data_IF_045236775207
#
_entry.id   IF_045236775207
#
_cell.length_a   1.000
_cell.length_b   1.000
_cell.length_c   1.000
_cell.angle_alpha   90.00
_cell.angle_beta   90.00
_cell.angle_gamma   90.00
#
_symmetry.space_group_name_H-M   'P 1'
#
loop_
_entity.id
_entity.type
_entity.pdbx_description
1 polymer ?
#
# COMPACT_ATOMS: atom_id res chain seq x y z
N UNK A 1 -0.53 -5.14 -0.18
CA UNK A 1 0.19 -5.63 -1.12
C UNK A 1 0.06 -4.52 -2.21
N UNK A 2 1.48 -3.44 -2.62
CA UNK A 2 1.56 -2.74 -3.22
C UNK A 2 2.33 -3.29 -4.55
N UNK A 3 1.69 -2.89 -5.57
CA UNK A 3 1.74 -3.13 -6.65
C UNK A 3 2.49 -2.40 -7.60
N UNK A 4 3.45 -2.38 -8.78
CA UNK A 4 3.63 -1.44 -9.31
C UNK A 4 2.60 -0.51 -10.16
N UNK A 5 3.50 0.37 -10.40
CA UNK A 5 2.63 1.53 -10.75
C UNK A 5 2.51 2.66 -10.24
N UNK A 6 0.96 3.36 -10.03
CA UNK A 6 0.88 4.70 -9.46
C UNK A 6 0.29 4.60 -7.80
N UNK A 7 -1.21 3.50 -8.41
CA UNK A 7 -2.27 3.50 -7.57
C UNK A 7 -1.86 2.61 -6.46
N UNK A 8 -2.44 2.61 -5.24
CA UNK A 8 -2.27 1.94 -4.01
C UNK A 8 -3.54 1.76 -3.54
N UNK A 9 -3.70 0.09 -3.09
CA UNK A 9 -5.10 -0.62 -2.77
C UNK A 9 -4.90 -1.17 -1.38
N UNK A 10 -5.58 -1.16 -0.54
CA UNK A 10 -5.79 -1.93 0.64
C UNK A 10 -7.26 -2.00 0.96
N UNK A 11 -7.09 -3.29 1.51
CA UNK A 11 -8.51 -4.53 2.10
C UNK A 11 -8.01 -4.39 3.63
N UNK A 12 -9.28 -4.08 4.42
CA UNK A 12 -9.35 -4.29 5.92
C UNK A 12 -8.77 -5.86 6.00
N UNK A 13 -8.41 -6.09 7.39
CA UNK A 13 -8.66 -7.81 7.71
C UNK A 13 -10.02 -8.43 7.63
N UNK A 14 -11.10 -7.80 7.81
CA UNK A 14 -12.54 -8.25 7.79
C UNK A 14 -12.86 -8.33 6.16
N UNK A 15 -12.20 -8.01 5.53
CA UNK A 15 -12.89 -7.46 4.10
C UNK A 15 -13.42 -7.26 3.36
N UNK A 16 -14.41 -6.28 4.59
CA UNK A 16 -15.34 -5.23 4.40
C UNK A 16 -15.09 -3.86 4.23
N UNK A 17 -14.10 -3.33 4.37
CA UNK A 17 -13.70 -1.56 3.94
C UNK A 17 -12.37 -2.26 2.98
N UNK A 18 -12.69 -1.23 1.79
CA UNK A 18 -11.91 -1.41 0.59
C UNK A 18 -11.42 0.29 0.15
N UNK A 19 -9.99 0.64 0.13
CA UNK A 19 -9.34 2.08 0.19
C UNK A 19 -8.49 2.00 -1.11
N UNK A 20 -8.25 2.92 -1.51
CA UNK A 20 -7.70 2.80 -2.91
C UNK A 20 -7.47 4.66 -2.71
N UNK A 21 -5.98 4.66 -3.45
CA UNK A 21 -5.45 6.20 -3.22
C UNK A 21 -4.51 6.14 -5.06
N UNK A 22 -4.42 6.96 -5.79
CA UNK A 22 -3.43 7.38 -6.67
C UNK A 22 -2.78 8.75 -6.13
N UNK A 23 -0.97 8.45 -6.55
CA UNK A 23 0.14 8.77 -6.02
C UNK A 23 0.83 9.58 -7.33
N UNK A 24 1.57 10.67 -7.45
CA UNK A 24 2.35 11.25 -7.74
C UNK A 24 3.27 10.14 -8.60
N UNK A 25 3.58 9.33 -7.44
CA UNK A 25 5.57 8.32 -7.65
C UNK A 25 4.83 7.15 -8.21
N UNK A 26 5.65 6.60 -8.58
CA UNK A 26 5.98 5.18 -9.76
C UNK A 26 6.81 4.24 -8.92
N UNK A 27 5.95 3.15 -8.62
CA UNK A 27 6.49 2.12 -7.77
C UNK A 27 7.25 1.34 -9.26
N UNK A 28 8.16 1.05 -9.00
CA UNK A 28 8.91 0.28 -10.17
C UNK A 28 8.61 -1.04 -10.17
N UNK A 29 8.34 -1.97 -9.22
CA UNK A 29 8.03 -3.17 -8.33
C UNK A 29 6.81 -3.71 -8.02
N UNK A 30 6.51 -5.05 -7.54
CA UNK A 30 5.60 -4.93 -6.90
C UNK A 30 6.45 -5.62 -4.75
N UNK A 31 5.60 -5.26 -4.14
CA UNK A 31 6.65 -5.67 -2.80
C UNK A 31 5.19 -5.35 -1.83
N UNK A 32 5.70 -6.18 -0.57
CA UNK A 32 4.70 -6.04 0.06
C UNK A 32 5.32 -5.28 1.34
N UNK A 33 4.59 -4.70 2.92
CA UNK A 33 4.97 -4.02 3.98
C UNK A 33 4.29 -4.86 4.69
N UNK A 34 4.86 -5.93 5.64
CA UNK A 34 4.22 -6.74 6.58
C UNK A 34 3.09 -5.48 7.85
N UNK A 35 4.52 -4.80 8.70
CA UNK A 35 4.22 -4.15 9.82
C UNK A 35 4.40 -2.30 8.81
N UNK A 36 3.12 -2.32 8.45
CA UNK A 36 3.49 -0.48 7.54
C UNK A 36 3.09 0.53 8.93
N UNK A 37 2.91 0.30 10.03
CA UNK A 37 2.84 1.05 11.01
C UNK A 37 4.30 1.70 11.53
N UNK A 38 4.54 0.48 11.66
CA UNK A 38 6.59 0.51 11.69
C UNK A 38 7.27 1.01 10.70
N UNK A 39 6.57 0.34 9.50
CA UNK A 39 7.79 1.12 8.47
C UNK A 39 7.82 2.66 8.59
N UNK A 40 6.80 3.32 8.59
CA UNK A 40 6.16 4.83 8.25
C UNK A 40 7.12 5.22 9.52
N UNK A 41 6.66 4.77 10.66
CA UNK A 41 7.47 5.21 11.86
C UNK A 41 9.15 5.64 12.41
N UNK A 42 9.82 4.50 11.14
CA UNK A 42 11.15 4.75 11.20
C UNK A 42 11.63 5.46 10.27
N UNK A 43 10.81 6.60 9.62
CA UNK A 43 11.03 7.63 8.04
C UNK A 43 11.22 8.99 8.82
#
# INVERSE_FOLDING_TARGET
>A
LIKKGKKLKTVSALKNILAHADVEENFPQDFAIYQLNEFIGVL
#
